data_IF_279138259288
#
_entry.id   IF_279138259288
#
_cell.length_a   1.000
_cell.length_b   1.000
_cell.length_c   1.000
_cell.angle_alpha   90.00
_cell.angle_beta   90.00
_cell.angle_gamma   90.00
#
_symmetry.space_group_name_H-M   'P 1'
#
loop_
_entity.id
_entity.type
_entity.pdbx_description
1 polymer ?
#
# COMPACT_ATOMS: atom_id res chain seq x y z
N UNK A 1 -13.99 1.47 11.90
CA UNK A 1 -13.29 -0.33 11.45
C UNK A 1 -12.52 0.12 10.21
N UNK A 2 -12.32 1.53 9.51
CA UNK A 2 -11.53 1.90 8.47
C UNK A 2 -10.04 2.44 9.26
N UNK A 3 -9.92 2.48 10.33
CA UNK A 3 -8.95 3.52 10.77
C UNK A 3 -7.50 2.30 11.01
N UNK A 4 -8.01 1.25 11.31
CA UNK A 4 -6.93 0.26 11.78
C UNK A 4 -6.58 -0.34 10.67
N UNK A 5 -7.05 -0.53 9.50
CA UNK A 5 -6.58 -1.23 8.22
C UNK A 5 -6.03 0.24 7.75
N UNK A 6 -6.20 1.29 7.89
CA UNK A 6 -5.57 2.35 6.93
C UNK A 6 -4.46 2.62 7.67
N UNK A 7 -4.19 1.97 9.17
CA UNK A 7 -2.80 2.20 10.03
C UNK A 7 -1.95 1.08 9.54
N UNK A 8 -2.55 -0.09 9.21
CA UNK A 8 -2.00 -1.37 9.35
C UNK A 8 -1.46 -1.18 7.83
N UNK A 9 -1.87 -0.52 6.69
CA UNK A 9 -1.41 -0.59 5.15
C UNK A 9 -0.86 -0.15 5.33
N UNK A 10 -0.07 1.98 6.12
CA UNK A 10 0.94 2.54 5.89
C UNK A 10 1.62 1.74 6.71
N UNK A 11 1.61 1.24 7.97
CA UNK A 11 3.10 0.39 7.96
C UNK A 11 3.60 -0.94 7.57
N UNK A 12 2.97 -1.19 6.37
CA UNK A 12 3.24 -2.12 5.56
C UNK A 12 4.27 -0.97 4.34
N UNK A 13 3.46 0.27 3.80
CA UNK A 13 4.11 0.87 3.43
C UNK A 13 5.28 1.40 3.84
N UNK A 14 5.34 1.93 4.75
CA UNK A 14 6.65 2.35 5.19
C UNK A 14 7.47 1.43 5.77
N UNK A 15 7.29 0.23 6.05
CA UNK A 15 7.97 -1.23 6.21
C UNK A 15 8.90 -1.03 4.46
N UNK A 16 7.95 -1.15 3.63
CA UNK A 16 8.60 -1.49 2.32
C UNK A 16 10.09 -0.33 1.54
N UNK A 17 9.14 0.86 2.02
CA UNK A 17 10.15 2.29 1.68
C UNK A 17 11.45 2.26 2.68
N UNK A 18 11.42 1.73 3.89
CA UNK A 18 12.38 1.73 4.79
C UNK A 18 13.44 0.77 4.23
N UNK A 19 13.00 -0.74 4.00
CA UNK A 19 13.91 -1.57 3.68
C UNK A 19 14.97 -1.41 2.19
N UNK A 20 13.84 -0.13 1.47
CA UNK A 20 14.52 0.45 0.11
C UNK A 20 15.42 1.41 0.13
N UNK A 21 15.62 1.98 1.75
CA UNK A 21 16.45 3.35 1.79
C UNK A 21 15.60 4.28 2.55
N UNK A 22 14.72 4.57 2.30
CA UNK A 22 13.69 5.52 2.74
C UNK A 22 13.02 5.44 4.04
N UNK A 23 14.06 5.17 4.75
CA UNK A 23 13.74 5.18 6.29
C UNK A 23 13.30 6.76 6.74
N UNK A 24 12.12 7.00 7.44
CA UNK A 24 12.06 8.40 7.72
C UNK A 24 10.97 9.12 7.41
N UNK A 25 10.20 8.27 6.21
CA UNK A 25 9.55 8.62 5.04
C UNK A 25 8.08 8.50 5.81
N UNK A 26 7.61 9.32 6.01
CA UNK A 26 6.12 9.54 6.37
C UNK A 26 4.92 9.45 5.63
N UNK A 27 4.63 8.40 5.47
CA UNK A 27 3.22 8.09 4.54
C UNK A 27 1.93 8.45 5.47
N UNK A 28 0.91 8.92 4.62
CA UNK A 28 -0.21 9.23 4.69
C UNK A 28 -1.61 8.88 4.27
N UNK A 29 -2.66 8.60 4.53
CA UNK A 29 -3.78 7.82 3.44
C UNK A 29 -3.64 8.30 2.39
N UNK A 30 -3.27 9.91 2.39
CA UNK A 30 -3.22 10.43 0.46
C UNK A 30 -1.94 10.47 -0.22
N UNK A 31 -0.87 9.69 0.71
CA UNK A 31 0.07 9.51 0.05
C UNK A 31 0.16 8.61 -1.06
N UNK A 32 0.93 8.15 -2.20
CA UNK A 32 0.91 7.47 -2.99
C UNK A 32 2.29 7.71 -4.32
N UNK A 33 2.12 6.61 -5.23
CA UNK A 33 3.07 6.45 -6.61
C UNK A 33 3.32 8.19 -6.84
N UNK A 34 4.88 8.49 -6.47
CA UNK A 34 5.19 9.75 -6.68
C UNK A 34 5.13 10.61 -5.85
N UNK A 35 4.64 10.39 -4.51
CA UNK A 35 4.68 10.71 -3.26
C UNK A 35 4.60 9.93 -2.25
N UNK A 36 5.50 9.75 -1.57
CA UNK A 36 6.76 10.33 -1.68
C UNK A 36 7.87 9.28 -2.84
N UNK A 37 8.91 10.39 -3.16
CA UNK A 37 10.05 10.01 -3.99
C UNK A 37 9.90 8.46 -4.41
N UNK A 38 10.41 7.95 -3.14
CA UNK A 38 10.72 6.52 -2.91
C UNK A 38 9.59 5.64 -3.36
N UNK A 39 8.66 5.99 -3.70
CA UNK A 39 7.09 4.86 -4.01
C UNK A 39 7.44 4.93 -5.15
N UNK A 40 8.22 4.71 -5.92
CA UNK A 40 8.75 4.40 -7.26
C UNK A 40 7.51 3.00 -7.58
N UNK A 41 7.76 2.56 -9.48
CA UNK A 41 6.97 1.59 -9.85
C UNK A 41 7.03 0.06 -9.12
N UNK A 42 8.53 0.27 -8.69
CA UNK A 42 8.93 -1.28 -7.92
C UNK A 42 9.06 -1.21 -6.84
N UNK A 43 8.81 -0.16 -6.12
CA UNK A 43 7.93 0.01 -4.25
C UNK A 43 6.88 -0.09 -4.62
N UNK A 44 6.04 -0.06 -5.66
CA UNK A 44 4.78 -0.48 -5.80
C UNK A 44 3.83 -1.98 -5.61
N UNK A 45 5.16 -2.42 -6.40
CA UNK A 45 4.89 -3.97 -7.10
C UNK A 45 5.58 -4.52 -5.50
N UNK A 46 5.81 -4.33 -4.97
CA UNK A 46 6.02 -4.88 -4.00
C UNK A 46 5.58 -4.21 -2.30
N UNK A 47 4.96 -3.57 -2.18
CA UNK A 47 3.99 -3.19 -1.31
C UNK A 47 2.64 -3.61 -1.78
N UNK A 48 2.49 -4.12 -2.77
CA UNK A 48 0.50 -4.51 -3.14
C UNK A 48 1.07 -6.20 -3.17
N UNK A 49 2.53 -6.68 -3.55
CA UNK A 49 2.61 -7.96 -3.02
C UNK A 49 2.35 -8.33 -1.70
N UNK A 50 3.16 -7.41 -0.70
CA UNK A 50 3.50 -7.52 0.80
C UNK A 50 1.54 -7.05 1.19
N UNK A 51 1.08 -6.28 0.51
CA UNK A 51 0.15 -5.80 1.17
C UNK A 51 -1.46 -7.22 1.20
N UNK A 52 -1.04 -7.54 -0.13
CA UNK A 52 -2.03 -8.59 -0.82
C UNK A 52 -1.91 -9.91 0.44
N UNK A 53 -0.47 -10.30 0.43
CA UNK A 53 -0.05 -11.20 1.00
C UNK A 53 -0.48 -11.30 2.95
N UNK A 54 -0.46 -10.04 3.31
CA UNK A 54 -0.54 -9.57 4.70
C UNK A 54 -2.26 -9.70 5.23
N UNK A 55 -3.15 -8.69 3.94
CA UNK A 55 -4.34 -9.07 4.19
C UNK A 55 -5.00 -10.26 3.79
N UNK A 56 -4.29 -11.00 2.96
CA UNK A 56 -5.53 -12.18 2.37
C UNK A 56 -6.06 -11.65 1.53
N UNK A 57 -5.35 -10.85 0.70
CA UNK A 57 -6.23 -9.95 -0.62
C UNK A 57 -5.83 -10.82 -1.83
N UNK A 58 -6.86 -11.58 -2.45
CA UNK A 58 -6.90 -12.10 -3.45
C UNK A 58 -7.25 -11.17 -4.69
N UNK A 59 -6.24 -10.74 -5.46
CA UNK A 59 -5.73 -9.41 -6.11
C UNK A 59 -5.27 -10.04 -7.91
N UNK A 60 -6.13 -9.41 -8.90
CA UNK A 60 -5.72 -9.84 -9.91
C UNK A 60 -4.98 -9.28 -10.47
N UNK A 61 -3.84 -8.96 -11.45
CA UNK A 61 -2.86 -8.22 -11.90
C UNK A 61 -3.07 -6.84 -12.47
N UNK A 62 -4.53 -7.49 -13.28
CA UNK A 62 -5.89 -5.90 -13.69
C UNK A 62 -5.56 -4.80 -12.70
N UNK A 63 -6.55 -5.55 -11.79
CA UNK A 63 -6.70 -4.47 -10.89
C UNK A 63 -5.67 -3.96 -10.03
N UNK A 64 -4.70 -4.64 -10.08
CA UNK A 64 -3.10 -4.39 -9.06
C UNK A 64 -2.54 -2.81 -9.67
N UNK A 65 -2.84 -2.38 -11.34
CA UNK A 65 -2.55 -1.47 -11.83
C UNK A 65 -3.28 0.16 -11.44
N UNK A 66 -4.61 -0.17 -10.59
CA UNK A 66 -5.11 0.67 -10.36
C UNK A 66 -5.04 1.13 -8.68
N UNK A 67 -4.04 0.55 -8.28
CA UNK A 67 -3.80 1.30 -6.60
C UNK A 67 -2.46 2.00 -6.66
N UNK A 68 -3.33 3.11 -6.61
CA UNK A 68 -1.97 4.49 -7.03
C UNK A 68 -1.59 4.82 -5.14
N UNK A 69 -2.37 4.78 -4.41
CA UNK A 69 -2.52 5.15 -3.14
C UNK A 69 -3.02 4.48 -2.08
N UNK A 70 -2.83 4.78 -0.86
CA UNK A 70 -3.18 4.06 0.09
C UNK A 70 -4.50 4.16 0.75
N UNK A 71 -5.20 4.96 0.10
CA UNK A 71 -6.76 5.15 0.20
C UNK A 71 -7.43 4.24 -0.56
N UNK A 72 -7.02 3.87 -1.96
CA UNK A 72 -7.46 3.08 -2.79
C UNK A 72 -7.04 1.79 -2.42
N UNK A 73 -5.68 1.22 -1.89
CA UNK A 73 -5.46 0.34 -1.41
C UNK A 73 -6.67 -0.31 0.32
N UNK A 74 -6.88 0.74 0.56
CA UNK A 74 -7.48 0.33 1.72
C UNK A 74 -9.14 0.08 1.11
N UNK A 75 -9.54 0.80 0.92
CA UNK A 75 -10.37 0.80 0.40
C UNK A 75 -11.14 -0.26 -1.03
N UNK A 76 -10.46 -1.06 -1.53
CA UNK A 76 -10.19 -2.31 -2.18
C UNK A 76 -9.95 -3.31 -0.93
N UNK A 77 -9.39 -3.36 -0.19
CA UNK A 77 -9.32 -4.04 1.46
C UNK A 77 -10.57 -4.31 1.77
N UNK A 78 -10.94 -3.48 1.94
CA UNK A 78 -12.92 -2.93 2.56
C UNK A 78 -13.36 -3.86 1.50
N UNK A 79 -13.24 -3.51 0.33
CA UNK A 79 -14.29 -3.87 -0.66
C UNK A 79 -14.33 -5.92 -0.74
N UNK A 80 -12.98 -6.15 -0.73
CA UNK A 80 -12.50 -7.58 -0.49
C UNK A 80 -12.84 -8.20 0.51
N UNK A 81 -12.55 -7.91 1.73
CA UNK A 81 -13.27 -8.61 3.06
C UNK A 81 -14.91 -8.68 3.22
N UNK A 82 -15.77 -8.45 2.27
CA UNK A 82 -16.94 -8.42 2.23
C UNK A 82 -17.53 -9.63 1.65
#
# INVERSE_FOLDING_TARGET
>A
MTEGLVDEVVAIVESVLAARGAGGVTVTVDSGMANPPAWDSLAFVEIFTTVSERLGLDVSDDDAIHFMTVREIVDFAVANRR
#
